data_IF_717317284692
#
_entry.id   IF_717317284692
#
_cell.length_a   1.000
_cell.length_b   1.000
_cell.length_c   1.000
_cell.angle_alpha   90.00
_cell.angle_beta   90.00
_cell.angle_gamma   90.00
#
_symmetry.space_group_name_H-M   'P 1'
#
loop_
_entity.id
_entity.type
_entity.pdbx_description
1 polymer ?
#
# COMPACT_ATOMS: atom_id res chain seq x y z
N UNK A 1 20.24 -1.24 3.45
CA UNK A 1 19.50 -0.14 4.06
C UNK A 1 17.72 -0.41 4.04
N UNK A 2 16.96 -0.13 5.09
CA UNK A 2 15.75 -0.30 5.73
C UNK A 2 14.73 0.27 4.24
N UNK A 3 14.07 -0.14 3.71
CA UNK A 3 13.06 0.35 2.71
C UNK A 3 12.84 2.12 3.30
N UNK A 4 12.25 2.68 2.52
CA UNK A 4 11.82 4.20 3.34
C UNK A 4 10.80 4.86 2.30
N UNK A 5 9.45 5.10 2.65
CA UNK A 5 8.92 5.28 1.58
C UNK A 5 8.97 6.98 1.55
N UNK A 6 8.78 7.48 0.23
CA UNK A 6 9.29 8.77 -0.36
C UNK A 6 7.63 9.59 -0.44
N UNK A 7 6.98 9.15 0.66
CA UNK A 7 5.53 10.11 1.10
C UNK A 7 5.75 11.39 0.64
N UNK A 8 7.18 12.30 1.24
CA UNK A 8 7.26 13.34 0.78
C UNK A 8 7.51 13.90 -0.48
N UNK A 9 7.91 12.95 -1.46
CA UNK A 9 7.72 13.73 -3.06
C UNK A 9 6.62 13.29 -3.59
N UNK A 10 5.65 11.80 -2.85
CA UNK A 10 4.10 11.73 -3.56
C UNK A 10 3.60 13.04 -3.14
N UNK A 11 3.37 13.54 -1.93
CA UNK A 11 2.52 15.03 -1.89
C UNK A 11 3.02 15.90 -2.43
N UNK A 12 4.63 16.06 -2.51
CA UNK A 12 4.96 16.76 -3.44
C UNK A 12 4.28 16.95 -4.75
N UNK A 13 4.52 15.80 -5.71
CA UNK A 13 3.92 15.80 -6.54
C UNK A 13 1.96 16.07 -7.13
N UNK A 14 1.66 15.02 -6.18
CA UNK A 14 0.17 15.73 -6.39
C UNK A 14 -0.10 17.42 -5.79
N UNK A 15 0.71 18.24 -4.86
CA UNK A 15 0.09 19.67 -4.72
C UNK A 15 0.47 20.37 -5.80
N UNK A 16 1.78 20.25 -6.49
CA UNK A 16 2.61 21.02 -7.46
C UNK A 16 2.98 20.78 -8.46
N UNK A 17 2.88 19.13 -9.19
CA UNK A 17 3.28 19.27 -10.19
C UNK A 17 2.37 18.09 -11.14
N UNK A 18 1.16 17.53 -10.84
CA UNK A 18 -0.01 17.19 -11.31
C UNK A 18 -1.11 17.93 -12.06
N UNK A 19 -1.24 18.67 -10.93
CA UNK A 19 -2.38 19.51 -11.17
C UNK A 19 -3.84 18.80 -10.81
N UNK A 20 -3.63 18.00 -9.48
CA UNK A 20 -4.69 17.13 -8.77
C UNK A 20 -5.49 17.63 -8.46
N UNK A 21 -5.71 18.95 -8.09
CA UNK A 21 -7.11 19.69 -7.94
C UNK A 21 -8.06 19.59 -8.97
N UNK A 22 -7.70 19.67 -10.50
CA UNK A 22 -9.02 18.90 -11.15
C UNK A 22 -9.32 17.63 -11.01
N UNK A 23 -8.78 17.00 -10.24
CA UNK A 23 -9.68 15.20 -9.98
C UNK A 23 -10.36 15.52 -8.71
N UNK A 24 -9.56 16.34 -7.48
CA UNK A 24 -10.42 16.28 -6.03
C UNK A 24 -12.00 17.40 -6.82
N UNK A 25 -11.91 18.09 -7.78
CA UNK A 25 -13.10 19.23 -8.01
C UNK A 25 -14.02 18.33 -8.91
N UNK A 26 -13.71 16.65 -9.24
CA UNK A 26 -14.62 16.18 -9.41
C UNK A 26 -15.83 15.37 -8.76
N UNK A 27 -17.01 15.38 -8.78
CA UNK A 27 -18.07 14.62 -7.87
C UNK A 27 -17.55 13.00 -7.23
N UNK A 28 -16.86 12.68 -8.36
CA UNK A 28 -16.31 11.10 -7.70
C UNK A 28 -15.44 10.90 -6.89
N UNK A 29 -14.10 11.88 -6.94
CA UNK A 29 -13.17 12.53 -5.99
C UNK A 29 -13.38 13.36 -5.14
N UNK A 30 -14.30 13.91 -4.83
CA UNK A 30 -14.36 14.78 -3.75
C UNK A 30 -13.85 14.62 -2.11
N UNK A 31 -13.82 13.38 -2.09
CA UNK A 31 -13.43 12.91 -0.84
C UNK A 31 -12.21 12.66 -0.69
N UNK A 32 -11.41 13.15 -1.64
CA UNK A 32 -9.87 13.13 -1.92
C UNK A 32 -9.10 14.37 -1.73
N UNK A 33 -9.80 14.94 -0.31
CA UNK A 33 -9.27 16.29 0.16
C UNK A 33 -7.73 16.02 0.22
N UNK A 34 -6.95 17.29 0.71
CA UNK A 34 -5.40 16.99 0.94
C UNK A 34 -5.15 16.17 2.46
N UNK A 35 -5.82 16.95 2.95
CA UNK A 35 -5.59 16.10 4.37
C UNK A 35 -5.57 14.69 4.41
N UNK A 36 -6.91 13.87 3.81
CA UNK A 36 -6.79 12.44 3.43
C UNK A 36 -6.03 11.95 2.15
N UNK A 37 -5.88 13.07 1.62
CA UNK A 37 -4.42 12.48 0.65
C UNK A 37 -3.19 11.99 1.49
N UNK A 38 -2.66 13.01 2.35
CA UNK A 38 -1.50 13.60 2.98
C UNK A 38 -1.49 11.89 4.20
N UNK A 39 -2.83 11.71 4.93
CA UNK A 39 -3.01 10.68 5.58
C UNK A 39 -3.12 9.19 5.22
N UNK A 40 -3.15 9.42 3.97
CA UNK A 40 -3.27 8.02 2.61
C UNK A 40 -2.00 7.40 2.45
N UNK A 41 -1.28 8.75 2.53
CA UNK A 41 -0.02 7.98 1.72
C UNK A 41 1.01 8.21 3.06
N UNK A 42 1.17 8.34 4.12
CA UNK A 42 1.63 8.48 5.45
C UNK A 42 1.57 7.36 6.12
N UNK A 43 -0.15 6.72 6.01
CA UNK A 43 -0.37 5.24 6.28
C UNK A 43 0.23 4.21 5.65
N UNK A 44 0.44 4.14 4.40
CA UNK A 44 0.42 3.43 3.04
C UNK A 44 2.18 3.09 3.13
N UNK A 45 2.76 4.15 3.33
CA UNK A 45 4.72 4.48 3.47
C UNK A 45 4.64 3.16 4.69
N UNK A 46 3.69 3.67 6.21
CA UNK A 46 4.21 3.03 7.11
C UNK A 46 3.66 1.92 7.09
N UNK A 47 2.80 0.80 6.25
CA UNK A 47 2.75 -0.22 6.07
C UNK A 47 4.07 -0.93 4.55
N UNK A 48 4.02 -0.05 3.64
CA UNK A 48 5.16 -0.42 3.25
C UNK A 48 6.41 -0.85 4.43
N UNK A 49 6.47 0.56 5.09
CA UNK A 49 8.02 0.17 5.81
C UNK A 49 7.75 -0.80 6.88
N UNK A 50 7.30 -0.92 7.58
CA UNK A 50 6.94 -1.47 8.83
C UNK A 50 6.48 -2.97 8.75
N UNK A 51 5.32 -3.61 7.43
CA UNK A 51 5.53 -4.99 6.90
C UNK A 51 5.48 -5.99 6.01
N UNK A 52 5.66 -4.59 4.88
CA UNK A 52 6.14 -5.08 3.97
C UNK A 52 7.56 -5.34 3.47
N UNK A 53 8.44 -4.17 3.92
CA UNK A 53 9.41 -4.36 3.25
C UNK A 53 10.66 -5.28 4.08
N UNK A 54 10.23 -5.22 5.37
CA UNK A 54 10.96 -6.73 6.26
C UNK A 54 10.84 -8.10 6.09
N UNK A 55 9.72 -8.20 5.01
CA UNK A 55 9.55 -9.91 4.46
C UNK A 55 10.32 -10.10 3.71
N UNK A 56 10.17 -8.74 2.72
CA UNK A 56 10.92 -9.20 1.33
C UNK A 56 12.81 -10.02 1.32
N UNK A 57 13.62 -9.91 2.39
CA UNK A 57 14.48 -10.42 3.02
C UNK A 57 13.90 -12.18 2.62
N UNK A 58 13.52 -12.53 3.65
CA UNK A 58 12.97 -13.76 3.84
C UNK A 58 12.53 -14.09 2.81
N UNK A 59 11.55 -13.54 1.49
CA UNK A 59 11.45 -14.14 0.56
C UNK A 59 12.85 -14.16 -0.56
N UNK A 60 13.71 -13.67 -0.08
CA UNK A 60 14.73 -14.15 -1.12
C UNK A 60 15.64 -14.82 -0.46
N UNK A 61 15.97 -15.14 0.60
CA UNK A 61 16.38 -16.20 1.21
C UNK A 61 15.68 -17.60 1.61
N UNK A 62 14.36 -17.47 1.16
CA UNK A 62 13.81 -18.57 1.89
C UNK A 62 12.51 -18.41 0.55
N UNK A 63 12.37 -19.13 -0.63
CA UNK A 63 11.31 -18.94 -1.75
C UNK A 63 10.45 -19.58 -1.37
N UNK A 64 9.04 -19.42 -2.36
CA UNK A 64 7.80 -20.11 -1.93
C UNK A 64 8.40 -21.41 -2.66
N UNK A 65 8.15 -22.81 -2.06
CA UNK A 65 7.75 -24.10 -2.76
C UNK A 65 6.54 -24.50 -3.06
N UNK A 66 6.33 -25.23 -3.80
CA UNK A 66 5.19 -26.40 -4.25
C UNK A 66 5.76 -27.63 -3.32
N UNK A 67 4.95 -28.28 -2.74
CA UNK A 67 4.88 -29.38 -1.89
C UNK A 67 3.93 -29.96 -2.02
N UNK A 68 2.89 -30.81 -2.41
CA UNK A 68 2.47 -32.07 -2.63
C UNK A 68 0.73 -31.50 -3.08
N UNK A 69 0.89 -30.41 -3.86
CA UNK A 69 0.42 -30.27 -4.87
C UNK A 69 -0.67 -28.67 -3.91
N UNK A 70 0.95 -28.13 -3.00
CA UNK A 70 -0.02 -27.29 -1.70
C UNK A 70 1.70 -25.93 -2.08
N UNK A 71 1.46 -24.88 -2.63
CA UNK A 71 2.22 -23.78 -2.38
C UNK A 71 2.43 -23.34 -1.18
N UNK A 72 3.92 -23.51 -0.75
CA UNK A 72 4.17 -22.85 1.00
C UNK A 72 4.94 -21.83 1.04
N UNK A 73 4.00 -20.33 1.13
CA UNK A 73 4.94 -19.19 0.96
C UNK A 73 5.73 -18.88 2.03
N UNK A 74 6.52 -18.14 1.54
CA UNK A 74 8.27 -17.35 2.37
C UNK A 74 7.82 -16.81 3.66
N UNK A 75 8.20 -17.09 4.94
CA UNK A 75 8.40 -16.71 6.12
C UNK A 75 7.74 -15.51 6.29
N UNK A 76 6.77 -15.22 6.91
CA UNK A 76 6.16 -14.10 7.24
C UNK A 76 5.50 -13.26 6.55
N UNK A 77 4.95 -13.64 4.93
CA UNK A 77 4.51 -13.53 3.99
C UNK A 77 3.05 -13.50 4.51
N UNK A 78 2.10 -14.82 5.03
CA UNK A 78 1.23 -14.75 5.42
C UNK A 78 0.53 -13.22 6.27
N UNK A 79 1.53 -13.51 7.11
CA UNK A 79 0.93 -12.25 8.14
C UNK A 79 1.25 -11.46 7.48
N UNK A 80 2.12 -10.57 6.82
CA UNK A 80 2.11 -9.33 6.14
C UNK A 80 0.99 -9.01 5.03
N UNK A 81 0.72 -10.24 4.33
CA UNK A 81 -1.05 -10.27 3.71
C UNK A 81 -1.91 -10.07 4.31
N UNK A 82 -1.84 -10.25 5.76
CA UNK A 82 -3.09 -10.60 6.63
C UNK A 82 -2.86 -9.14 7.27
N UNK A 83 -2.01 -8.36 7.40
CA UNK A 83 -1.75 -7.03 7.38
C UNK A 83 -2.21 -6.14 6.61
N UNK A 84 -2.10 -6.12 4.99
CA UNK A 84 -2.77 -5.43 4.02
C UNK A 84 -4.42 -5.92 4.13
N UNK A 85 -5.12 -6.90 4.37
CA UNK A 85 -6.32 -7.73 3.90
C UNK A 85 -6.91 -6.39 5.48
N UNK A 86 -6.61 -6.30 6.65
CA UNK A 86 -7.18 -5.87 7.95
C UNK A 86 -6.76 -4.64 7.92
N UNK A 87 -5.78 -3.66 7.07
CA UNK A 87 -5.76 -2.85 6.87
C UNK A 87 -6.66 -1.85 5.90
N UNK A 88 -7.20 -2.89 5.03
CA UNK A 88 -8.74 -2.19 3.97
C UNK A 88 -7.57 -1.83 2.55
N UNK A 89 -6.68 -2.37 2.27
CA UNK A 89 -5.81 -2.19 1.55
C UNK A 89 -5.77 -2.56 0.07
N UNK A 90 -6.12 -4.11 -0.07
CA UNK A 90 -6.65 -4.90 -0.92
C UNK A 90 -8.25 -4.16 -1.59
N UNK A 91 -8.75 -3.71 -1.38
CA UNK A 91 -10.27 -2.91 -1.67
C UNK A 91 -10.07 -1.54 -2.02
N UNK A 92 -8.56 -0.98 -2.18
CA UNK A 92 -8.67 0.69 -2.32
C UNK A 92 -9.34 1.22 -3.40
N UNK A 93 -9.48 0.84 -4.67
CA UNK A 93 -9.63 1.01 -5.81
C UNK A 93 -10.94 0.33 -6.06
N UNK A 94 -11.89 -0.44 -5.14
CA UNK A 94 -13.05 -0.51 -5.41
C UNK A 94 -14.41 0.09 -5.18
N UNK A 95 -15.45 -0.31 -5.97
CA UNK A 95 -16.57 0.01 -5.53
C UNK A 95 -17.12 0.23 -3.98
N UNK A 96 -17.59 1.23 -3.58
CA UNK A 96 -18.31 0.99 -2.02
C UNK A 96 -18.86 0.34 -1.91
N UNK A 97 -19.50 -0.30 -2.97
CA UNK A 97 -21.17 -1.06 -2.87
C UNK A 97 -20.60 -2.45 -3.07
N UNK A 98 -18.87 -2.91 -2.64
CA UNK A 98 -18.16 -4.16 -3.07
C UNK A 98 -16.97 -4.13 -2.02
N UNK A 99 -17.08 -3.56 -1.08
CA UNK A 99 -15.48 -2.69 -0.45
C UNK A 99 -14.42 -2.19 -0.89
#
# INVERSE_FOLDING_TARGET
MPFRAPVEDFSFLLKHIVGFEAVQGTERFEDATDDVTDAILTEAGKMCEEIIAPVQRNGDLHPARLENGVVRTSPGYAEAFKGIAEGGWIGISASPDHG
#
